data_IF_577707938753
#
_entry.id   IF_577707938753
#
_cell.length_a   1.000
_cell.length_b   1.000
_cell.length_c   1.000
_cell.angle_alpha   90.00
_cell.angle_beta   90.00
_cell.angle_gamma   90.00
#
_symmetry.space_group_name_H-M   'P 1'
#
loop_
_entity.id
_entity.type
_entity.pdbx_description
1 polymer ?
#
# COMPACT_ATOMS: atom_id res chain seq x y z
N UNK A 1 -7.28 12.19 -5.22
CA UNK A 1 -6.75 12.00 -4.08
C UNK A 1 -7.68 12.41 -3.00
N UNK A 2 -8.02 11.73 -1.71
CA UNK A 2 -8.56 12.20 -0.90
C UNK A 2 -7.77 13.17 -0.20
N UNK A 3 -8.26 14.42 0.33
CA UNK A 3 -7.68 15.77 0.83
C UNK A 3 -7.48 15.45 2.09
N UNK A 4 -6.14 15.93 2.80
CA UNK A 4 -5.67 16.03 3.86
C UNK A 4 -6.27 17.03 4.81
N UNK A 5 -6.78 16.77 5.83
CA UNK A 5 -7.15 18.18 6.71
C UNK A 5 -6.84 19.29 6.86
N UNK A 6 -5.35 19.24 7.06
CA UNK A 6 -4.29 20.44 6.66
C UNK A 6 -4.94 21.19 5.53
N UNK A 7 -4.89 20.69 4.62
CA UNK A 7 -5.27 21.52 3.06
C UNK A 7 -6.55 22.03 3.12
N UNK A 8 -7.69 21.17 4.01
CA UNK A 8 -9.05 22.18 4.28
C UNK A 8 -8.86 22.81 5.32
N UNK A 9 -8.30 23.12 6.07
CA UNK A 9 -8.49 23.95 7.13
C UNK A 9 -6.86 24.72 7.38
N UNK A 10 -6.68 25.95 7.70
CA UNK A 10 -5.85 27.02 7.71
C UNK A 10 -6.28 26.92 9.50
N UNK A 11 -5.06 26.37 10.14
CA UNK A 11 -4.64 26.69 11.20
C UNK A 11 -3.58 26.71 11.81
N UNK A 12 -3.73 27.99 12.45
CA UNK A 12 -3.03 29.05 13.14
C UNK A 12 -2.32 28.15 14.37
N UNK A 13 -2.61 26.84 14.75
CA UNK A 13 -2.32 25.47 15.87
C UNK A 13 -1.10 25.29 16.08
N UNK A 14 -0.55 24.97 16.85
CA UNK A 14 0.69 24.62 17.42
C UNK A 14 0.94 23.06 17.13
N UNK A 15 2.50 23.54 16.64
CA UNK A 15 3.10 22.56 15.74
C UNK A 15 2.94 20.75 15.77
N UNK A 16 2.49 20.51 16.93
CA UNK A 16 1.95 19.22 17.49
C UNK A 16 0.19 19.02 16.82
N UNK A 17 -0.35 19.98 17.15
CA UNK A 17 -1.92 19.82 16.52
C UNK A 17 -1.68 19.84 14.95
N UNK A 18 -1.07 20.50 13.72
CA UNK A 18 -0.39 19.99 12.63
C UNK A 18 -0.09 19.52 12.11
N UNK A 19 1.07 18.25 12.96
CA UNK A 19 1.11 16.74 12.78
C UNK A 19 0.28 15.93 12.62
N UNK A 20 -0.68 16.36 13.70
CA UNK A 20 -1.79 15.32 13.57
C UNK A 20 -2.94 15.79 12.15
N UNK A 21 -2.92 16.75 11.89
CA UNK A 21 -4.34 17.26 10.95
C UNK A 21 -3.60 17.06 9.59
N UNK A 22 -2.19 16.51 9.12
CA UNK A 22 -1.95 16.15 8.01
C UNK A 22 -2.26 14.68 7.84
N UNK A 23 -2.18 13.78 8.83
CA UNK A 23 -2.57 12.26 9.22
C UNK A 23 -4.35 11.90 8.97
N UNK A 24 -5.10 12.87 8.94
CA UNK A 24 -6.42 13.19 8.96
C UNK A 24 -6.87 13.14 7.66
N UNK A 25 -7.71 12.57 7.43
CA UNK A 25 -8.28 12.45 6.07
C UNK A 25 -9.69 12.41 5.97
N UNK A 26 -10.10 13.61 4.91
CA UNK A 26 -11.66 13.53 4.78
C UNK A 26 -12.12 12.58 4.32
N UNK A 27 -12.92 11.82 4.60
CA UNK A 27 -13.81 10.99 3.67
C UNK A 27 -14.97 10.96 3.07
N UNK A 28 -16.30 11.57 4.24
CA UNK A 28 -17.58 12.12 3.60
C UNK A 28 -17.78 13.59 4.43
N UNK A 29 -18.94 14.02 3.87
CA UNK A 29 -19.46 15.36 4.36
C UNK A 29 -20.90 14.68 4.10
N UNK A 30 -21.87 14.94 5.05
CA UNK A 30 -23.44 14.99 5.23
C UNK A 30 -24.10 15.83 5.85
N UNK A 31 -25.17 16.36 5.18
CA UNK A 31 -25.86 17.51 6.05
C UNK A 31 -27.32 16.76 5.78
N UNK A 32 -27.80 17.19 7.16
CA UNK A 32 -29.28 16.99 7.12
C UNK A 32 -29.61 18.14 7.84
N UNK A 33 -30.59 19.08 6.28
CA UNK A 33 -30.98 20.04 6.06
C UNK A 33 -31.91 20.49 7.04
N UNK A 34 -32.83 19.55 7.29
CA UNK A 34 -34.25 19.58 8.26
C UNK A 34 -34.10 19.86 9.97
N UNK A 35 -32.57 19.15 10.08
CA UNK A 35 -32.07 19.44 11.48
C UNK A 35 -31.12 19.83 11.68
N UNK A 36 -30.14 20.89 10.39
CA UNK A 36 -28.88 21.43 10.70
C UNK A 36 -27.99 20.50 11.35
N UNK A 37 -27.62 19.70 10.83
CA UNK A 37 -27.17 18.68 11.58
C UNK A 37 -26.05 18.45 10.32
N UNK A 38 -24.85 18.53 10.59
CA UNK A 38 -23.45 18.54 9.83
C UNK A 38 -22.44 16.81 10.31
N UNK A 39 -22.43 16.21 9.32
CA UNK A 39 -21.89 14.85 9.81
C UNK A 39 -20.88 14.47 8.71
N UNK A 40 -19.53 14.71 9.11
CA UNK A 40 -18.14 14.71 8.76
C UNK A 40 -17.33 13.57 9.13
N UNK A 41 -17.11 12.19 8.55
CA UNK A 41 -16.64 10.99 9.27
C UNK A 41 -15.21 11.83 8.47
N UNK A 42 -14.13 11.31 9.40
CA UNK A 42 -12.83 11.96 9.06
C UNK A 42 -11.99 10.58 9.18
N UNK A 43 -10.75 10.11 8.53
CA UNK A 43 -10.22 8.92 9.20
C UNK A 43 -8.82 9.50 9.56
N UNK A 44 -8.22 8.27 10.84
CA UNK A 44 -7.00 8.96 11.16
C UNK A 44 -6.32 7.66 11.27
N UNK A 45 -5.00 7.19 11.19
CA UNK A 45 -3.89 6.32 11.58
C UNK A 45 -4.07 6.37 13.16
N UNK A 46 -3.70 7.52 13.49
CA UNK A 46 -3.83 7.67 14.89
C UNK A 46 -4.35 7.61 15.75
N UNK A 47 -4.79 7.09 17.03
CA UNK A 47 -5.90 7.87 17.80
C UNK A 47 -5.80 9.19 18.03
N UNK A 48 -6.91 10.00 17.72
CA UNK A 48 -6.50 11.53 18.20
C UNK A 48 -7.34 11.74 19.34
N UNK A 49 -6.63 12.00 20.10
CA UNK A 49 -6.68 13.09 21.61
C UNK A 49 -7.57 13.92 21.40
N UNK A 50 -8.63 14.35 22.34
CA UNK A 50 -9.93 14.80 22.33
C UNK A 50 -9.76 16.35 22.28
N UNK A 51 -8.35 17.15 22.70
CA UNK A 51 -7.76 18.22 22.69
C UNK A 51 -7.75 18.52 20.75
N UNK A 52 -7.49 17.56 20.33
CA UNK A 52 -7.27 17.42 18.66
C UNK A 52 -8.77 17.50 18.66
N UNK A 53 -9.27 16.85 18.55
CA UNK A 53 -10.77 16.79 17.89
C UNK A 53 -12.19 18.03 17.96
N UNK A 54 -11.14 18.95 19.29
CA UNK A 54 -12.04 19.87 19.50
C UNK A 54 -11.23 20.95 18.49
N UNK A 55 -10.02 21.04 18.49
CA UNK A 55 -9.95 22.25 17.54
C UNK A 55 -10.07 21.68 15.52
N UNK A 56 -10.11 20.96 15.32
CA UNK A 56 -10.81 20.40 14.59
C UNK A 56 -12.13 20.90 14.47
N UNK A 57 -12.81 20.44 15.32
CA UNK A 57 -14.38 21.21 15.34
C UNK A 57 -14.66 22.44 15.26
N UNK A 58 -13.65 23.06 15.87
CA UNK A 58 -13.68 24.32 16.09
C UNK A 58 -13.72 25.27 14.69
N UNK A 59 -12.25 24.89 13.96
CA UNK A 59 -11.94 25.14 12.46
C UNK A 59 -12.83 25.05 11.74
N UNK A 60 -13.87 23.54 11.63
CA UNK A 60 -14.54 23.50 10.71
C UNK A 60 -15.80 24.40 10.47
N UNK A 61 -16.40 24.37 11.79
CA UNK A 61 -17.49 25.50 12.23
C UNK A 61 -17.53 26.58 11.76
N UNK A 62 -15.59 27.08 11.99
CA UNK A 62 -15.80 28.20 11.39
C UNK A 62 -15.24 28.60 10.06
N UNK A 63 -14.77 28.20 9.16
CA UNK A 63 -14.10 27.68 8.32
C UNK A 63 -15.61 27.44 7.30
N UNK A 64 -16.54 26.56 7.35
CA UNK A 64 -17.44 26.37 6.77
C UNK A 64 -18.91 27.14 7.47
N UNK A 65 -18.67 28.24 8.51
CA UNK A 65 -19.88 28.59 9.05
C UNK A 65 -21.05 27.73 9.62
N UNK A 66 -20.73 27.03 10.22
CA UNK A 66 -21.60 25.98 10.45
C UNK A 66 -22.47 26.65 12.01
N UNK A 67 -24.02 26.50 11.28
CA UNK A 67 -24.81 27.59 12.30
C UNK A 67 -25.41 26.28 13.48
N UNK A 68 -25.30 24.80 12.85
CA UNK A 68 -26.16 24.16 13.38
C UNK A 68 -24.98 22.71 14.17
N UNK A 69 -25.34 21.66 14.57
CA UNK A 69 -24.82 20.70 14.96
C UNK A 69 -23.82 20.07 14.49
N UNK A 70 -22.21 19.71 14.89
CA UNK A 70 -21.36 19.10 14.24
C UNK A 70 -21.11 17.94 15.07
N UNK A 71 -21.51 16.72 14.27
CA UNK A 71 -21.46 15.30 14.32
C UNK A 71 -19.75 14.86 13.56
N UNK A 72 -18.80 14.91 14.25
CA UNK A 72 -17.41 14.03 14.01
C UNK A 72 -17.35 12.95 14.28
N UNK A 73 -17.31 12.14 13.45
CA UNK A 73 -17.03 10.17 13.32
C UNK A 73 -15.76 10.26 13.03
N UNK A 74 -15.07 9.41 13.77
CA UNK A 74 -13.36 8.73 13.59
C UNK A 74 -13.30 8.21 13.29
N UNK A 75 -13.43 7.05 11.88
CA UNK A 75 -12.49 5.72 11.67
C UNK A 75 -11.46 5.81 11.62
N UNK A 76 -10.49 3.97 12.50
CA UNK A 76 -9.55 3.95 11.92
C UNK A 76 -9.58 3.49 10.17
N UNK A 77 -8.52 4.46 9.75
CA UNK A 77 -8.23 3.75 8.19
C UNK A 77 -7.72 2.33 8.14
N UNK A 78 -8.88 1.46 7.26
CA UNK A 78 -8.67 0.17 7.29
C UNK A 78 -7.85 -0.32 6.26
N UNK A 79 -7.31 0.52 5.39
CA UNK A 79 -6.70 0.23 4.45
C UNK A 79 -5.52 0.55 4.44
N UNK A 80 -4.98 1.12 6.29
CA UNK A 80 -3.16 1.07 6.34
C UNK A 80 -2.77 -0.07 6.36
N UNK A 81 -1.64 -0.01 5.97
CA UNK A 81 -0.80 -1.24 6.18
C UNK A 81 0.16 -1.34 7.57
N UNK A 82 0.10 -1.95 8.54
CA UNK A 82 0.57 -1.92 10.03
C UNK A 82 1.83 -2.43 9.73
N UNK A 83 3.03 -2.45 9.59
CA UNK A 83 4.18 -3.20 10.14
C UNK A 83 4.67 -2.79 11.52
N UNK A 84 4.68 -3.94 11.94
CA UNK A 84 5.75 -3.90 13.43
C UNK A 84 7.15 -4.58 13.64
N UNK A 85 7.20 -5.72 12.53
CA UNK A 85 8.50 -5.95 12.51
C UNK A 85 9.18 -6.09 11.02
N UNK A 86 9.86 -6.47 10.35
CA UNK A 86 10.41 -7.27 9.27
C UNK A 86 9.76 -8.62 8.61
N UNK A 87 9.57 -8.90 9.86
CA UNK A 87 8.64 -10.17 9.18
C UNK A 87 7.59 -10.16 8.79
N UNK A 88 6.76 -9.39 8.95
CA UNK A 88 5.16 -9.25 8.36
C UNK A 88 5.39 -8.49 6.71
N UNK A 89 7.01 -8.66 6.30
CA UNK A 89 7.18 -8.22 4.86
C UNK A 89 7.08 -9.71 4.46
N UNK A 90 7.10 -10.46 5.12
CA UNK A 90 7.11 -12.21 4.26
C UNK A 90 5.58 -12.58 3.98
N UNK A 91 4.44 -11.91 4.26
CA UNK A 91 2.60 -11.66 4.14
C UNK A 91 3.21 -10.78 2.22
N UNK A 92 2.60 -11.50 1.86
CA UNK A 92 2.29 -11.42 0.61
C UNK A 92 1.72 -10.34 0.28
N UNK A 93 0.68 -10.33 0.75
CA UNK A 93 -0.09 -8.80 0.26
C UNK A 93 0.18 -7.73 1.12
N UNK A 94 1.11 -7.80 2.03
CA UNK A 94 1.58 -6.34 2.80
C UNK A 94 2.73 -6.13 1.76
N UNK A 95 3.35 -6.76 1.00
CA UNK A 95 4.80 -6.72 0.57
C UNK A 95 4.38 -6.23 -0.81
N UNK A 96 3.37 -6.56 -1.69
CA UNK A 96 2.67 -5.81 -2.62
C UNK A 96 2.05 -5.04 -2.79
N UNK A 97 1.34 -4.24 -1.28
CA UNK A 97 0.77 -3.15 -0.96
C UNK A 97 1.49 -2.34 -1.04
N UNK A 98 2.80 -2.77 -0.29
CA UNK A 98 4.03 -1.54 -0.31
C UNK A 98 4.55 -1.25 -1.24
N UNK A 99 4.95 -2.21 -2.48
CA UNK A 99 5.52 -2.06 -3.55
C UNK A 99 4.31 -1.15 -4.56
N UNK A 100 3.13 -1.76 -4.72
CA UNK A 100 1.60 -0.73 -5.07
C UNK A 100 2.11 1.17 -4.70
N UNK A 101 1.97 1.16 -3.20
CA UNK A 101 2.02 2.33 -2.54
C UNK A 101 3.40 3.07 -3.48
N UNK A 102 4.91 2.75 -3.47
CA UNK A 102 5.55 2.83 -3.56
C UNK A 102 5.88 3.37 -5.17
N UNK A 103 5.12 2.49 -6.05
CA UNK A 103 5.47 2.63 -7.72
C UNK A 103 3.96 2.87 -8.28
N UNK A 104 3.00 3.44 -7.75
CA UNK A 104 1.90 3.47 -8.36
C UNK A 104 1.92 4.20 -9.74
N UNK A 105 2.95 5.02 -9.69
CA UNK A 105 3.07 6.34 -10.94
C UNK A 105 3.75 5.48 -12.20
N UNK A 106 4.52 4.11 -11.45
CA UNK A 106 5.91 3.25 -12.49
C UNK A 106 4.51 2.13 -12.32
N UNK A 107 4.10 1.91 -13.61
CA UNK A 107 3.11 0.29 -13.27
C UNK A 107 4.16 -0.50 -13.34
N UNK A 108 5.26 -0.49 -14.20
CA UNK A 108 6.33 -1.06 -15.16
C UNK A 108 7.30 -1.62 -13.85
N UNK A 109 7.61 -0.83 -12.90
CA UNK A 109 8.28 -1.50 -11.94
C UNK A 109 7.57 -2.15 -11.00
N UNK A 110 6.33 -1.22 -10.22
CA UNK A 110 5.37 -2.13 -9.76
C UNK A 110 4.89 -3.84 -10.33
N UNK A 111 4.95 -3.99 -11.56
CA UNK A 111 4.42 -5.49 -11.82
C UNK A 111 5.20 -6.10 -11.47
N UNK A 112 6.79 -5.49 -12.20
CA UNK A 112 8.11 -6.27 -11.96
C UNK A 112 8.53 -7.00 -10.66
N UNK A 113 7.81 -6.28 -9.61
CA UNK A 113 8.36 -6.06 -8.25
C UNK A 113 7.42 -7.11 -7.34
N UNK A 114 6.39 -7.28 -7.74
CA UNK A 114 5.05 -7.81 -7.37
C UNK A 114 5.02 -9.06 -8.20
N UNK A 115 5.67 -9.54 -9.04
CA UNK A 115 5.84 -11.17 -9.09
C UNK A 115 7.05 -11.40 -9.19
N UNK A 116 7.59 -10.96 -8.86
CA UNK A 116 9.26 -11.15 -8.18
C UNK A 116 9.20 -12.05 -6.92
N UNK A 117 9.80 -13.16 -6.65
CA UNK A 117 10.00 -13.82 -5.77
C UNK A 117 10.96 -12.89 -4.70
N UNK A 118 11.12 -13.00 -3.48
CA UNK A 118 11.80 -12.33 -2.15
C UNK A 118 11.83 -12.96 -1.04
N UNK A 119 12.38 -12.91 -0.19
CA UNK A 119 12.80 -13.52 1.30
C UNK A 119 13.21 -12.12 1.85
N UNK A 120 12.89 -11.93 3.18
CA UNK A 120 13.48 -11.16 4.21
C UNK A 120 14.47 -12.69 4.53
N UNK A 121 15.60 -11.51 4.93
CA UNK A 121 16.86 -12.53 5.76
C UNK A 121 17.69 -11.49 7.02
N UNK A 122 17.40 -11.50 8.22
CA UNK A 122 17.55 -10.97 8.86
C UNK A 122 17.47 -8.85 8.84
N UNK A 123 18.14 -8.13 8.16
CA UNK A 123 17.65 -6.94 8.09
C UNK A 123 17.51 -6.71 6.76
N UNK A 124 17.28 -7.54 5.90
CA UNK A 124 17.58 -7.68 4.34
C UNK A 124 16.61 -8.10 3.74
N UNK A 125 15.75 -7.24 2.70
CA UNK A 125 14.59 -8.00 1.66
C UNK A 125 15.95 -7.73 0.57
N UNK A 126 15.46 -9.13 0.19
CA UNK A 126 16.45 -9.76 -0.84
C UNK A 126 14.87 -9.89 -1.91
N UNK A 127 15.11 -9.28 -3.22
CA UNK A 127 14.18 -9.53 -4.50
C UNK A 127 15.02 -10.49 -5.49
N UNK A 128 14.16 -11.07 -6.19
CA UNK A 128 14.69 -12.14 -6.97
C UNK A 128 14.07 -11.59 -8.51
N UNK A 129 14.96 -10.98 -9.35
CA UNK A 129 14.10 -10.58 -10.50
C UNK A 129 14.74 -11.34 -11.55
N UNK A 130 13.64 -11.60 -12.49
CA UNK A 130 13.42 -12.96 -13.62
C UNK A 130 14.92 -12.43 -14.15
N UNK A 131 15.08 -11.14 -14.55
CA UNK A 131 16.22 -11.33 -15.84
C UNK A 131 17.11 -9.97 -15.75
N UNK A 132 18.34 -10.30 -16.15
CA UNK A 132 19.03 -9.09 -15.99
C UNK A 132 18.63 -7.71 -16.68
N UNK A 133 18.06 -7.63 -17.78
CA UNK A 133 17.33 -6.54 -18.56
C UNK A 133 16.28 -5.59 -17.51
N UNK A 134 15.68 -6.55 -16.95
CA UNK A 134 14.74 -6.10 -15.44
C UNK A 134 15.75 -5.73 -14.47
N UNK A 135 16.79 -6.30 -14.25
CA UNK A 135 17.56 -6.05 -13.06
C UNK A 135 18.64 -4.96 -13.24
N UNK A 136 18.82 -4.63 -14.30
CA UNK A 136 19.57 -3.18 -14.90
C UNK A 136 18.50 -1.51 -14.84
N UNK A 137 17.61 -2.25 -15.25
CA UNK A 137 16.95 -1.02 -15.24
C UNK A 137 16.08 -0.55 -13.68
N UNK A 138 16.03 -1.89 -12.79
CA UNK A 138 15.63 -1.37 -11.61
C UNK A 138 16.71 -0.65 -10.69
N UNK A 139 17.91 -1.29 -11.42
CA UNK A 139 19.18 -0.34 -10.25
C UNK A 139 19.46 0.90 -10.98
N UNK A 140 19.48 1.13 -12.26
CA UNK A 140 19.39 2.97 -13.17
C UNK A 140 18.25 3.85 -12.26
N UNK A 141 17.37 2.56 -12.09
CA UNK A 141 15.79 3.39 -11.15
C UNK A 141 16.49 3.76 -9.93
N UNK A 142 17.26 3.44 -8.80
CA UNK A 142 17.47 3.52 -7.82
C UNK A 142 16.05 2.85 -6.62
N UNK A 143 15.21 1.90 -7.41
CA UNK A 143 14.79 1.03 -6.69
C UNK A 143 14.98 0.66 -5.34
N UNK A 144 16.10 0.24 -4.60
CA UNK A 144 16.54 -0.29 -3.67
C UNK A 144 15.99 0.91 -2.56
N UNK A 145 17.01 2.11 -2.75
CA UNK A 145 16.98 3.27 -2.04
C UNK A 145 15.33 3.45 -1.77
N UNK A 146 14.89 3.75 -3.18
CA UNK A 146 13.02 3.84 -2.85
C UNK A 146 12.49 3.15 -1.53
N UNK A 147 12.58 1.83 -1.89
CA UNK A 147 12.00 0.82 -1.15
C UNK A 147 12.39 1.12 0.42
N UNK A 148 13.70 1.20 0.40
CA UNK A 148 14.29 1.12 1.72
C UNK A 148 13.88 2.63 2.85
N UNK A 149 13.86 3.41 2.05
CA UNK A 149 13.78 4.93 2.24
C UNK A 149 11.99 4.58 2.72
N UNK A 150 11.15 4.45 2.09
CA UNK A 150 10.02 4.52 2.19
C UNK A 150 9.69 3.64 3.52
N UNK A 151 10.40 2.23 3.30
CA UNK A 151 9.58 1.30 5.00
C UNK A 151 10.47 2.26 6.35
N UNK A 152 11.61 2.99 5.99
CA UNK A 152 12.10 3.71 6.96
C UNK A 152 11.59 5.06 7.42
N UNK A 153 10.88 5.88 6.48
CA UNK A 153 9.85 6.53 6.95
C UNK A 153 8.57 6.67 7.31
N UNK A 154 7.79 5.57 7.04
CA UNK A 154 6.96 5.13 7.15
C UNK A 154 6.37 4.34 8.23
N UNK A 155 8.05 3.55 8.72
CA UNK A 155 7.48 2.58 9.71
C UNK A 155 8.96 2.56 11.06
N UNK A 156 9.71 3.39 10.66
CA UNK A 156 10.92 3.75 11.53
C UNK A 156 11.82 2.32 11.88
N UNK A 157 11.65 1.62 9.94
CA UNK A 157 12.18 0.13 10.22
C UNK A 157 13.40 0.53 9.16
N UNK A 158 14.72 0.73 9.86
CA UNK A 158 15.65 0.55 8.88
C UNK A 158 15.97 -1.00 7.97
N UNK A 159 16.01 -1.05 7.11
CA UNK A 159 16.48 -2.32 5.67
C UNK A 159 17.17 -1.80 4.94
N UNK A 160 17.63 -2.93 4.87
CA UNK A 160 18.47 -3.08 3.34
C UNK A 160 17.64 -4.12 1.86
N UNK A 161 17.63 -3.15 1.11
CA UNK A 161 16.98 -4.25 0.02
C UNK A 161 18.15 -4.25 -0.68
N UNK A 162 18.15 -5.44 -1.79
CA UNK A 162 19.26 -6.39 -2.60
C UNK A 162 18.10 -6.66 -3.70
N UNK A 163 18.64 -6.16 -4.78
CA UNK A 163 18.05 -6.63 -6.00
C UNK A 163 18.80 -7.74 -6.63
N UNK A 164 18.46 -9.07 -6.77
CA UNK A 164 19.59 -10.15 -7.27
C UNK A 164 18.48 -10.64 -8.44
N UNK A 165 19.71 -11.05 -9.64
CA UNK A 165 19.05 -11.99 -10.25
C UNK A 165 18.42 -13.53 -10.14
N UNK A 166 17.77 -14.15 -10.49
CA UNK A 166 16.96 -14.74 -10.38
C UNK A 166 17.63 -16.32 -10.81
N UNK A 167 18.56 -16.86 -10.01
CA UNK A 167 19.09 -18.33 -10.96
C UNK A 167 18.29 -18.73 -11.57
N UNK A 168 18.59 -19.20 -12.72
CA UNK A 168 17.84 -20.02 -13.32
C UNK A 168 18.06 -21.62 -12.92
N UNK A 169 17.04 -22.00 -12.19
CA UNK A 169 16.98 -23.69 -11.74
C UNK A 169 16.66 -24.32 -12.91
N UNK A 170 17.13 -24.83 -14.11
CA UNK A 170 17.24 -25.55 -15.46
C UNK A 170 16.96 -26.79 -15.19
N UNK A 171 16.52 -27.46 -14.13
CA UNK A 171 16.49 -28.89 -13.60
C UNK A 171 14.90 -28.67 -13.33
N UNK A 172 14.37 -27.68 -12.67
CA UNK A 172 12.88 -27.49 -12.06
C UNK A 172 11.98 -27.03 -13.90
N UNK A 173 12.49 -26.48 -14.26
CA UNK A 173 11.98 -25.70 -15.60
C UNK A 173 11.67 -26.55 -16.83
N UNK A 174 12.84 -27.39 -16.57
CA UNK A 174 12.45 -28.57 -17.66
C UNK A 174 11.49 -29.76 -16.96
N UNK A 175 11.40 -30.16 -16.08
CA UNK A 175 10.95 -30.61 -15.38
C UNK A 175 9.15 -30.10 -15.34
N UNK A 176 8.91 -28.65 -15.35
CA UNK A 176 7.40 -28.36 -15.61
C UNK A 176 6.97 -28.00 -16.67
N UNK A 177 8.18 -28.52 -17.65
CA UNK A 177 8.18 -28.20 -19.34
C UNK A 177 7.88 -29.77 -19.82
N UNK A 178 8.53 -30.67 -19.16
CA UNK A 178 7.77 -32.13 -19.22
C UNK A 178 6.43 -32.68 -18.40
N UNK A 179 6.32 -31.61 -17.66
CA UNK A 179 4.78 -31.97 -17.15
C UNK A 179 3.74 -31.36 -17.75
N UNK A 180 4.32 -30.24 -18.36
CA UNK A 180 3.24 -29.38 -19.67
C UNK A 180 2.75 -29.85 -21.04
N UNK A 181 3.73 -30.69 -21.30
CA UNK A 181 3.92 -31.17 -22.74
C UNK A 181 2.89 -32.70 -22.21
N UNK A 182 3.27 -33.24 -21.25
CA UNK A 182 2.54 -35.03 -20.79
C UNK A 182 0.73 -34.42 -20.44
N UNK A 183 0.71 -33.15 -19.92
CA UNK A 183 -0.51 -32.74 -20.13
C UNK A 183 -1.68 -32.51 -20.87
N UNK A 184 -0.37 -32.25 -21.71
CA UNK A 184 -1.40 -31.52 -23.61
C UNK A 184 -1.41 -32.70 -23.90
N UNK A 185 -0.75 -33.45 -24.32
CA UNK A 185 -0.75 -35.03 -24.51
C UNK A 185 -1.82 -36.00 -24.57
N UNK A 186 -1.73 -35.68 -22.96
CA UNK A 186 -3.08 -36.31 -22.43
C UNK A 186 -4.14 -35.82 -22.97
N UNK A 187 -4.53 -34.64 -22.70
CA UNK A 187 -5.72 -34.10 -22.72
C UNK A 187 -6.28 -34.30 -24.22
N UNK A 188 -5.64 -34.03 -25.38
CA UNK A 188 -4.99 -34.05 -26.74
C UNK A 188 -6.05 -35.89 -26.85
N UNK A 189 -5.19 -37.01 -26.45
CA UNK A 189 -5.66 -38.42 -26.14
C UNK A 189 -6.99 -38.85 -25.87
N UNK A 190 -7.33 -37.81 -24.49
CA UNK A 190 -8.84 -38.18 -24.57
C UNK A 190 -9.94 -37.33 -24.55
N UNK A 191 -9.23 -36.37 -25.79
CA UNK A 191 -10.56 -35.76 -26.56
C UNK A 191 -10.67 -36.52 -27.77
N UNK A 192 -9.83 -37.31 -28.62
CA UNK A 192 -9.60 -38.29 -29.83
C UNK A 192 -10.50 -38.84 -29.06
N UNK A 193 -10.13 -39.81 -27.78
CA UNK A 193 -11.02 -40.88 -27.32
C UNK A 193 -12.46 -40.83 -27.44
N UNK A 194 -12.64 -39.57 -26.94
CA UNK A 194 -14.18 -39.05 -26.62
C UNK A 194 -15.25 -38.85 -27.83
N UNK A 195 -13.97 -38.21 -29.00
CA UNK A 195 -14.70 -37.97 -30.28
C UNK A 195 -15.16 -39.40 -31.37
N UNK A 196 -14.64 -40.50 -30.69
CA UNK A 196 -14.59 -41.72 -31.36
C UNK A 196 -15.88 -42.72 -30.35
N UNK A 197 -16.58 -42.48 -29.89
CA UNK A 197 -17.99 -42.96 -29.38
C UNK A 197 -18.94 -42.80 -30.19
#
# INVERSE_FOLDING_TARGET
MPKSLAEIIDSDSEPEVKKSLNDIVLKKISVNKSKNIWNIVLSSNSKIEDNVKEVIKKNLCLKFKISGQLNLNFEKNKNEIQISSLKDLEDESIYKKIINDIFCSSPMIACILQNSNYKVIENSLIIYVENEFSLVMLKDKKVESYISQYIKDKFSIDIEVKLVEKAVDFDSYNLKKQNEDKNIINSCLTECNDSNK
#
